data_IF_020776566925
#
_entry.id   IF_020776566925
#
_cell.length_a   1.000
_cell.length_b   1.000
_cell.length_c   1.000
_cell.angle_alpha   90.00
_cell.angle_beta   90.00
_cell.angle_gamma   90.00
#
_symmetry.space_group_name_H-M   'P 1'
#
loop_
_entity.id
_entity.type
_entity.pdbx_description
1 polymer ?
#
# COMPACT_ATOMS: atom_id res chain seq x y z
N UNK A 1 3.59 9.78 -10.48
CA UNK A 1 2.07 9.34 -10.35
C UNK A 1 0.92 9.66 -10.96
N UNK A 2 0.85 8.46 -11.66
CA UNK A 2 -0.55 8.99 -12.62
C UNK A 2 -2.02 7.52 -12.55
N UNK A 3 -2.84 8.35 -12.99
CA UNK A 3 -3.96 7.68 -13.06
C UNK A 3 -4.18 6.68 -14.56
N UNK A 4 -4.18 5.68 -14.55
CA UNK A 4 -4.66 4.59 -15.78
C UNK A 4 -6.37 4.51 -16.39
N UNK A 5 -6.10 4.60 -17.45
CA UNK A 5 -7.32 4.28 -18.04
C UNK A 5 -6.90 3.27 -19.05
N UNK A 6 -7.68 2.17 -18.64
CA UNK A 6 -7.45 0.82 -19.61
C UNK A 6 -8.91 0.88 -20.75
N UNK A 7 -10.02 1.23 -21.04
CA UNK A 7 -11.07 1.40 -21.49
C UNK A 7 -10.51 1.50 -23.05
N UNK A 8 -9.73 1.71 -23.60
CA UNK A 8 -8.73 2.05 -24.86
C UNK A 8 -8.40 0.79 -25.91
N UNK A 9 -8.92 0.43 -26.80
CA UNK A 9 -8.33 -0.60 -27.67
C UNK A 9 -8.00 -0.01 -29.06
N UNK A 10 -6.99 -0.74 -29.78
CA UNK A 10 -6.55 -0.79 -30.87
C UNK A 10 -7.17 -1.21 -31.87
N UNK A 11 -7.13 -0.78 -32.97
CA UNK A 11 -7.87 -1.28 -34.79
C UNK A 11 -7.74 -3.33 -34.04
N UNK A 12 -7.11 -3.61 -33.63
CA UNK A 12 -6.91 -5.35 -33.60
C UNK A 12 -7.93 -5.55 -32.37
N UNK A 13 -7.95 -4.92 -31.54
CA UNK A 13 -8.52 -5.51 -30.29
C UNK A 13 -7.23 -5.22 -29.07
N UNK A 14 -6.03 -4.32 -29.63
CA UNK A 14 -5.03 -4.43 -28.52
C UNK A 14 -5.56 -3.01 -27.42
N UNK A 15 -5.16 -3.93 -26.08
CA UNK A 15 -5.48 -3.01 -25.25
C UNK A 15 -4.48 -1.88 -24.75
N UNK A 16 -4.91 -0.78 -24.55
CA UNK A 16 -4.17 0.28 -24.24
C UNK A 16 -4.38 1.21 -23.35
N UNK A 17 -3.37 1.62 -22.37
CA UNK A 17 -3.40 2.07 -21.15
C UNK A 17 -2.66 3.52 -21.42
N UNK A 18 -3.96 4.42 -21.12
CA UNK A 18 -3.33 5.95 -21.13
C UNK A 18 -3.23 6.21 -19.86
N UNK A 19 -2.81 7.20 -19.54
CA UNK A 19 -2.31 8.38 -18.53
C UNK A 19 -3.37 9.36 -18.33
N UNK A 20 -4.44 9.83 -17.38
CA UNK A 20 -5.53 10.32 -17.81
C UNK A 20 -5.62 10.87 -16.25
N UNK A 21 -5.11 10.91 -15.36
CA UNK A 21 -5.44 10.96 -14.05
C UNK A 21 -4.02 11.89 -13.50
N UNK A 22 -3.65 12.81 -12.65
CA UNK A 22 -2.45 13.01 -11.65
C UNK A 22 -2.96 13.33 -10.36
N UNK A 23 -2.17 12.89 -9.13
CA UNK A 23 -2.59 12.58 -8.00
C UNK A 23 -2.25 13.72 -6.73
N UNK A 24 -2.45 13.97 -6.61
CA UNK A 24 -2.31 15.44 -5.34
C UNK A 24 -2.91 14.39 -3.94
N UNK A 25 -1.66 14.62 -3.10
CA UNK A 25 -1.82 14.52 -1.64
C UNK A 25 -1.86 15.79 -0.83
N UNK A 26 -3.18 15.07 0.19
CA UNK A 26 -2.95 16.59 1.09
C UNK A 26 -1.48 16.78 1.90
N UNK A 27 -0.91 16.00 2.46
CA UNK A 27 0.25 15.76 3.36
C UNK A 27 1.58 16.04 2.15
N UNK A 28 1.63 15.36 0.90
CA UNK A 28 2.77 15.37 0.27
C UNK A 28 2.71 16.33 -0.93
N UNK A 29 1.26 17.18 -1.04
CA UNK A 29 1.12 17.61 -2.89
C UNK A 29 1.33 16.40 -3.72
N UNK A 30 2.01 17.37 -4.90
CA UNK A 30 2.50 16.69 -6.46
C UNK A 30 3.94 16.07 -5.71
N UNK A 31 4.67 16.04 -4.70
CA UNK A 31 5.45 15.61 -4.67
C UNK A 31 6.42 13.85 -4.91
N UNK A 32 5.29 13.53 -4.22
CA UNK A 32 5.89 11.26 -5.04
C UNK A 32 5.62 11.46 -5.67
N UNK A 33 6.02 11.85 -7.07
CA UNK A 33 6.35 12.04 -8.27
C UNK A 33 7.87 11.84 -8.36
N UNK A 34 8.77 11.09 -8.87
CA UNK A 34 10.17 10.74 -9.17
C UNK A 34 10.45 10.79 -7.19
N UNK A 35 9.62 10.28 -6.21
CA UNK A 35 10.37 10.39 -4.74
C UNK A 35 9.89 9.19 -4.43
N UNK A 36 8.60 9.06 -4.38
CA UNK A 36 7.71 8.07 -3.29
C UNK A 36 7.85 7.62 -2.00
N UNK A 37 7.41 7.31 -1.72
CA UNK A 37 7.06 7.14 0.40
C UNK A 37 7.77 6.44 0.71
N UNK A 38 8.27 7.23 1.70
CA UNK A 38 9.50 6.75 2.77
C UNK A 38 8.54 5.97 3.68
N UNK A 39 9.08 4.87 4.23
CA UNK A 39 8.57 4.08 5.20
C UNK A 39 8.59 4.74 6.60
N UNK A 40 7.36 4.29 7.49
CA UNK A 40 7.49 5.29 9.16
C UNK A 40 8.35 4.21 9.93
N UNK A 41 8.94 2.98 9.75
CA UNK A 41 9.35 2.21 10.05
C UNK A 41 10.40 1.23 9.15
N UNK A 42 11.61 1.27 9.07
CA UNK A 42 12.52 0.77 8.06
C UNK A 42 13.03 -0.44 8.99
N UNK A 43 12.43 -1.42 7.86
CA UNK A 43 13.15 -2.45 8.42
C UNK A 43 13.94 -3.49 6.71
N UNK A 44 15.11 -3.55 7.07
CA UNK A 44 15.93 -4.56 6.50
C UNK A 44 16.21 -5.93 6.69
N UNK A 45 16.06 -6.89 5.60
CA UNK A 45 16.29 -8.55 5.27
C UNK A 45 17.72 -8.69 5.51
N UNK A 46 18.22 -8.94 6.54
CA UNK A 46 19.83 -9.16 6.67
C UNK A 46 20.40 -10.45 5.38
N UNK A 47 21.43 -10.78 4.57
CA UNK A 47 21.06 -12.09 4.10
C UNK A 47 20.92 -13.05 4.89
N UNK A 48 21.59 -13.16 6.45
CA UNK A 48 21.09 -14.22 7.16
C UNK A 48 19.78 -14.78 7.31
N UNK A 49 18.86 -13.72 7.43
CA UNK A 49 17.37 -13.78 7.71
C UNK A 49 16.83 -14.61 6.19
N UNK A 50 17.61 -14.11 5.08
CA UNK A 50 16.89 -14.42 3.96
C UNK A 50 17.07 -15.71 3.60
N UNK A 51 18.62 -16.44 3.89
CA UNK A 51 18.82 -17.51 4.08
C UNK A 51 18.67 -18.61 4.96
N UNK A 52 17.83 -18.34 6.23
CA UNK A 52 17.07 -18.87 6.65
C UNK A 52 15.27 -19.21 6.76
N UNK A 53 14.97 -18.50 5.40
CA UNK A 53 13.50 -18.50 5.17
C UNK A 53 12.76 -17.27 6.27
N UNK A 54 13.43 -16.37 7.02
CA UNK A 54 12.69 -15.41 7.73
C UNK A 54 12.30 -14.11 7.08
N UNK A 55 11.41 -14.04 7.39
CA UNK A 55 10.98 -12.49 6.88
C UNK A 55 10.50 -11.28 8.38
N UNK A 56 11.96 -10.37 8.78
CA UNK A 56 11.70 -10.09 10.13
C UNK A 56 10.45 -8.17 9.42
N UNK A 57 10.09 -8.56 7.73
CA UNK A 57 9.52 -7.15 7.61
C UNK A 57 8.28 -7.73 8.06
N UNK A 58 7.77 -8.70 7.47
CA UNK A 58 6.32 -9.39 7.93
C UNK A 58 6.38 -9.67 9.44
N UNK A 59 7.05 -9.82 10.49
CA UNK A 59 6.71 -10.19 11.80
C UNK A 59 7.16 -9.13 12.11
N UNK A 60 7.65 -7.79 11.93
CA UNK A 60 7.63 -6.45 12.23
C UNK A 60 5.96 -6.09 11.98
N UNK A 61 5.55 -6.17 11.40
CA UNK A 61 4.22 -5.52 10.55
C UNK A 61 3.17 -6.42 11.30
N UNK A 62 3.33 -7.79 11.56
CA UNK A 62 2.69 -8.71 12.28
C UNK A 62 2.96 -8.18 13.90
N UNK A 63 3.64 -7.50 14.38
CA UNK A 63 3.65 -7.49 16.02
C UNK A 63 2.99 -6.06 16.13
N UNK A 64 3.25 -4.81 15.15
CA UNK A 64 2.77 -3.57 14.96
C UNK A 64 1.43 -3.36 14.81
N UNK A 65 0.64 -4.56 13.53
CA UNK A 65 -0.73 -4.47 14.20
C UNK A 65 -1.40 -5.04 15.37
N UNK A 66 -0.63 -6.11 15.88
CA UNK A 66 -1.23 -6.52 17.18
C UNK A 66 -1.57 -5.87 18.09
N UNK A 67 -0.36 -4.64 18.34
CA UNK A 67 0.04 -3.95 19.20
C UNK A 67 -1.31 -2.76 19.14
N UNK A 68 -1.27 -2.33 17.81
CA UNK A 68 -2.00 -1.17 17.17
C UNK A 68 -3.86 -1.79 17.93
N UNK A 69 -4.26 -3.37 17.79
CA UNK A 69 -5.21 -3.53 18.34
C UNK A 69 -5.79 -3.46 19.55
N UNK A 70 -4.33 -3.46 20.60
CA UNK A 70 -4.22 -3.28 22.23
C UNK A 70 -5.10 -2.17 22.44
N UNK A 71 -4.63 -0.79 21.50
CA UNK A 71 -5.43 0.63 21.49
C UNK A 71 -6.41 0.92 20.74
N UNK A 72 -6.54 0.46 19.78
CA UNK A 72 -7.62 0.84 18.55
C UNK A 72 -8.46 -0.51 18.36
N UNK A 73 -9.11 -1.57 18.94
CA UNK A 73 -10.00 -2.42 18.88
C UNK A 73 -10.78 -2.36 17.39
N UNK A 74 -10.95 -3.49 16.89
CA UNK A 74 -11.66 -3.40 15.88
C UNK A 74 -13.37 -3.00 15.88
N UNK A 75 -13.71 -2.09 14.84
CA UNK A 75 -15.01 -1.59 15.25
C UNK A 75 -15.89 -2.95 14.75
N UNK A 76 -16.87 -2.83 16.10
CA UNK A 76 -17.96 -3.84 15.89
C UNK A 76 -19.13 -2.96 15.19
N UNK A 77 -19.63 -3.86 14.55
CA UNK A 77 -21.28 -3.33 13.22
C UNK A 77 -22.46 -3.00 14.77
N UNK A 78 -22.75 -1.87 14.36
CA UNK A 78 -24.05 -1.54 15.26
C UNK A 78 -24.81 -2.46 15.44
N UNK A 79 -25.60 -2.45 16.57
CA UNK A 79 -26.72 -3.52 16.97
C UNK A 79 -27.90 -3.10 16.44
N UNK A 80 -28.35 -4.24 15.76
CA UNK A 80 -29.62 -3.53 15.42
C UNK A 80 -31.17 -4.23 16.37
N UNK A 81 -31.66 -3.67 16.61
CA UNK A 81 -32.52 -3.25 17.68
C UNK A 81 -33.48 -4.64 17.24
N UNK A 82 -34.18 -5.86 17.78
CA UNK A 82 -34.79 -6.11 17.46
C UNK A 82 -36.90 -5.63 17.46
#
# INVERSE_FOLDING_TARGET
>A
VIGIDGRYELVDGTGVTQPKFAFWFADAGWGVENYGVDPDVEVYIPPQDWAAGRDPQLETAIRMALEALETRPPAAPPQMDA
#
